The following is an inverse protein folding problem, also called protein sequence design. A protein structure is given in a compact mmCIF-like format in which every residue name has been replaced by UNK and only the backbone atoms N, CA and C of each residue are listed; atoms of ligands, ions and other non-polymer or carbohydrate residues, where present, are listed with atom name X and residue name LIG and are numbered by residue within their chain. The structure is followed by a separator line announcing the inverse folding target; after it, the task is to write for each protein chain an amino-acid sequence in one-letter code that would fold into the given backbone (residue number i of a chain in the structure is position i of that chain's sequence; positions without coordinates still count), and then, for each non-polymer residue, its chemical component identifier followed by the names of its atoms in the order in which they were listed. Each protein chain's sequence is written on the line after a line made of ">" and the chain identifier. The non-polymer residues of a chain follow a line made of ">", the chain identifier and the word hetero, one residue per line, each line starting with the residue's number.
data_IF_586329163741
#
_entry.id   IF_586329163741
#
_cell.length_a   1.000
_cell.length_b   1.000
_cell.length_c   1.000
_cell.angle_alpha   90.00
_cell.angle_beta   90.00
_cell.angle_gamma   90.00
#
_symmetry.space_group_name_H-M   'P 1'
#
loop_
_entity.id
_entity.type
_entity.pdbx_description
1 polymer ?
#
# COMPACT_ATOMS: atom_id res chain seq x y z
N UNK A 1 3.13 -8.20 9.15
CA UNK A 1 2.35 -9.30 10.53
C UNK A 1 2.45 -9.12 11.96
N UNK A 2 1.90 -9.07 12.23
CA UNK A 2 1.09 -9.17 13.89
C UNK A 2 1.92 -8.03 14.80
N UNK A 3 1.67 -6.67 14.39
CA UNK A 3 1.67 -5.33 14.46
C UNK A 3 0.47 -4.77 14.40
N UNK A 4 -0.38 -4.22 15.54
CA UNK A 4 -1.20 -3.48 15.26
C UNK A 4 -1.75 -2.20 14.38
N UNK A 5 -2.35 -1.91 13.93
CA UNK A 5 -2.97 -0.61 13.28
C UNK A 5 -3.42 0.27 14.21
N UNK A 6 -2.40 1.27 14.59
CA UNK A 6 -3.18 2.25 15.25
C UNK A 6 -3.65 3.39 14.36
N UNK A 7 -5.04 3.23 15.00
CA UNK A 7 -6.03 4.32 14.43
C UNK A 7 -5.59 5.82 15.25
N UNK A 8 -5.54 6.95 14.51
CA UNK A 8 -5.38 8.16 15.39
C UNK A 8 -7.16 8.46 15.79
N UNK A 9 -6.74 8.97 17.10
CA UNK A 9 -7.95 9.70 17.79
C UNK A 9 -9.45 10.47 17.09
N UNK A 10 -8.60 11.41 16.21
CA UNK A 10 -9.44 12.05 15.71
C UNK A 10 -10.62 12.67 14.58
N UNK A 11 -10.21 11.21 13.76
CA UNK A 11 -10.29 10.99 12.64
C UNK A 11 -10.73 9.61 12.42
N UNK A 12 -11.87 8.87 11.38
CA UNK A 12 -11.94 7.93 10.23
C UNK A 12 -10.42 7.45 9.77
N UNK A 13 -10.03 6.04 9.49
CA UNK A 13 -9.10 5.91 8.53
C UNK A 13 -10.05 4.82 7.38
N UNK A 14 -9.38 4.90 6.09
CA UNK A 14 -10.05 4.13 5.42
C UNK A 14 -9.06 3.39 4.42
N UNK A 15 -9.48 1.96 4.42
CA UNK A 15 -8.72 1.23 4.06
C UNK A 15 -8.94 1.00 2.28
N UNK A 16 -7.25 0.94 2.09
CA UNK A 16 -7.12 0.48 0.56
C UNK A 16 -6.29 -0.54 0.51
N UNK A 17 -6.40 -1.64 -0.23
CA UNK A 17 -5.69 -2.43 -0.61
C UNK A 17 -5.02 -3.01 -1.92
N UNK A 18 -3.42 -3.06 -1.42
CA UNK A 18 -2.91 -2.84 -2.92
C UNK A 18 -1.76 -3.98 -2.78
N UNK A 19 -1.45 -4.03 -3.81
CA UNK A 19 -0.14 -4.79 -4.71
C UNK A 19 0.86 -3.98 -4.45
N UNK A 20 1.62 -4.56 -3.58
CA UNK A 20 3.45 -3.66 -2.77
C UNK A 20 3.97 -4.71 -3.99
N UNK A 21 5.00 -3.67 -4.78
CA UNK A 21 6.32 -3.82 -5.08
C UNK A 21 7.48 -4.12 -4.68
N UNK A 22 8.22 -4.71 -4.43
CA UNK A 22 9.37 -4.91 -3.91
C UNK A 22 10.31 -4.91 -4.68
N UNK A 23 11.15 -4.22 -4.86
CA UNK A 23 12.35 -3.66 -5.04
C UNK A 23 13.80 -4.26 -5.00
N UNK A 24 14.44 -4.78 -5.74
CA UNK A 24 15.65 -6.13 -5.33
C UNK A 24 16.84 -4.93 -5.74
N UNK A 25 17.02 -4.33 -6.65
CA UNK A 25 17.98 -3.82 -7.31
C UNK A 25 17.69 -2.29 -7.46
N UNK A 26 19.09 -1.13 -7.68
CA UNK A 26 18.72 0.40 -7.86
C UNK A 26 18.18 0.25 -8.91
N UNK A 27 16.92 1.28 -9.15
CA UNK A 27 15.92 1.39 -10.06
C UNK A 27 15.68 2.89 -10.10
N UNK A 28 16.75 2.98 -11.34
CA UNK A 28 16.54 4.90 -11.34
C UNK A 28 16.80 4.90 -13.00
N UNK A 29 15.85 5.44 -13.49
CA UNK A 29 15.51 5.80 -15.06
C UNK A 29 16.27 4.64 -15.92
N UNK A 30 15.38 3.20 -15.20
CA UNK A 30 15.37 1.47 -15.89
C UNK A 30 14.06 1.95 -16.81
N UNK A 31 14.42 1.65 -18.38
CA UNK A 31 13.43 1.42 -18.92
C UNK A 31 12.41 0.28 -18.99
N UNK A 32 10.85 0.70 -19.51
CA UNK A 32 10.21 -0.31 -19.17
C UNK A 32 10.42 -1.71 -19.40
N UNK A 33 11.01 -2.21 -20.18
CA UNK A 33 11.75 -3.37 -20.72
C UNK A 33 12.14 -4.03 -19.86
N UNK A 34 12.86 -3.94 -18.68
CA UNK A 34 13.80 -3.64 -18.13
C UNK A 34 13.54 -3.83 -16.65
N UNK A 35 11.98 -3.26 -16.44
CA UNK A 35 11.91 -3.21 -14.94
C UNK A 35 11.57 -4.18 -14.51
N UNK A 36 11.23 -5.61 -15.09
CA UNK A 36 10.76 -6.80 -14.25
C UNK A 36 11.98 -7.54 -13.42
N UNK A 37 12.95 -6.87 -13.85
CA UNK A 37 14.41 -7.47 -13.64
C UNK A 37 14.77 -6.69 -12.39
N UNK A 38 14.65 -5.62 -11.79
CA UNK A 38 14.51 -5.34 -10.43
C UNK A 38 13.92 -5.43 -9.91
N UNK A 39 12.58 -6.29 -9.85
CA UNK A 39 11.88 -6.34 -8.66
C UNK A 39 12.26 -7.84 -8.41
N UNK A 40 12.45 -7.89 -6.65
CA UNK A 40 12.96 -9.13 -6.12
C UNK A 40 11.17 -9.62 -5.62
N UNK A 41 10.00 -9.05 -5.39
CA UNK A 41 9.03 -9.88 -5.30
C UNK A 41 7.76 -8.66 -4.69
N UNK A 42 7.08 -9.38 -4.10
CA UNK A 42 5.87 -8.73 -3.81
C UNK A 42 5.20 -8.95 -2.39
N UNK A 43 4.07 -7.77 -1.52
CA UNK A 43 3.72 -7.84 -0.71
C UNK A 43 2.22 -7.55 -0.90
N UNK A 44 1.05 -7.97 0.17
CA UNK A 44 0.20 -7.43 0.24
C UNK A 44 -0.28 -6.31 1.04
N UNK A 45 -0.62 -5.25 0.80
CA UNK A 45 -0.48 -3.89 1.86
C UNK A 45 -1.75 -3.46 1.87
N UNK A 46 -1.58 -2.40 2.80
CA UNK A 46 -3.16 -1.35 2.85
C UNK A 46 -2.43 0.16 2.84
N UNK A 47 -3.15 0.15 1.84
CA UNK A 47 -2.58 1.93 1.71
C UNK A 47 -3.89 3.09 3.00
N UNK A 48 -3.58 3.18 4.06
CA UNK A 48 -4.56 3.58 4.92
C UNK A 48 -4.60 5.06 4.80
N UNK A 49 -5.86 5.92 4.64
CA UNK A 49 -6.02 6.77 4.41
C UNK A 49 -7.17 7.85 5.38
N UNK A 50 -6.45 8.84 5.94
CA UNK A 50 -6.69 9.63 6.36
C UNK A 50 -7.78 10.35 5.84
N UNK A 51 -9.19 10.39 5.64
CA UNK A 51 -9.58 10.97 4.25
C UNK A 51 -10.03 12.46 4.85
N UNK A 52 -10.49 12.69 5.65
CA UNK A 52 -10.16 14.40 5.97
C UNK A 52 -9.58 15.04 6.40
N UNK A 53 -8.29 14.87 6.70
CA UNK A 53 -6.67 15.43 6.79
C UNK A 53 -6.74 15.38 4.95
N UNK A 54 -6.48 14.53 4.39
CA UNK A 54 -6.47 14.09 2.95
C UNK A 54 -7.00 15.30 2.29
N UNK A 55 -8.53 15.39 1.78
CA UNK A 55 -9.28 16.46 1.66
C UNK A 55 -9.02 17.83 1.86
N UNK A 56 -8.99 17.76 3.22
CA UNK A 56 -8.08 19.60 3.67
C UNK A 56 -6.95 19.62 2.92
N UNK A 57 -6.06 18.92 2.73
CA UNK A 57 -4.59 18.93 2.07
C UNK A 57 -4.84 19.34 1.03
N UNK A 58 -5.64 18.86 -0.09
CA UNK A 58 -6.17 18.72 -1.17
C UNK A 58 -6.46 20.15 -1.60
N UNK A 59 -7.30 20.19 -0.51
CA UNK A 59 -8.19 21.91 -1.04
C UNK A 59 -7.45 22.98 -0.64
N UNK A 60 -6.52 22.92 -0.11
CA UNK A 60 -5.35 23.96 0.19
C UNK A 60 -4.09 23.86 -0.71
N UNK A 61 -4.19 22.85 -1.68
CA UNK A 61 -2.61 22.60 -2.15
C UNK A 61 -1.57 22.18 -1.05
N UNK A 62 -2.00 21.79 -0.06
CA UNK A 62 -1.03 21.13 1.43
C UNK A 62 -0.41 19.83 1.19
N UNK A 63 1.10 19.52 1.28
CA UNK A 63 0.79 18.35 1.32
C UNK A 63 0.33 17.33 2.06
N UNK A 64 0.50 15.65 1.73
CA UNK A 64 -0.52 14.61 1.96
C UNK A 64 -0.20 13.97 3.17
N UNK A 65 1.02 14.30 3.46
CA UNK A 65 1.83 13.35 4.61
C UNK A 65 1.12 13.18 5.79
N UNK A 66 -0.34 14.20 6.64
CA UNK A 66 -0.93 13.66 7.66
C UNK A 66 -1.69 12.83 7.03
N UNK A 67 -2.37 12.87 6.07
CA UNK A 67 -3.77 12.04 4.95
C UNK A 67 -2.77 10.61 5.14
N UNK A 68 -1.65 10.20 4.62
CA UNK A 68 -1.34 9.17 4.11
C UNK A 68 0.25 8.52 4.71
N UNK A 69 0.84 9.43 5.68
CA UNK A 69 2.23 9.03 6.55
C UNK A 69 2.16 8.61 7.75
N UNK A 70 0.99 8.79 8.48
CA UNK A 70 0.97 8.81 10.08
C UNK A 70 1.37 7.85 10.35
N UNK A 71 1.77 7.49 11.15
CA UNK A 71 2.50 5.57 12.21
C UNK A 71 1.25 4.90 11.52
N UNK A 72 1.61 3.60 11.44
CA UNK A 72 0.99 1.91 11.23
C UNK A 72 0.79 2.78 9.78
N UNK A 73 0.45 3.53 8.98
CA UNK A 73 -0.54 3.89 7.89
C UNK A 73 -0.17 2.84 5.97
N UNK A 74 0.97 2.32 6.09
CA UNK A 74 1.28 1.06 5.49
C UNK A 74 1.59 -0.16 6.45
N UNK A 75 0.68 -1.21 6.75
CA UNK A 75 0.48 -2.63 7.38
C UNK A 75 0.97 -3.13 5.87
N UNK A 76 1.86 -3.96 6.01
CA UNK A 76 2.29 -5.06 4.94
C UNK A 76 2.44 -6.96 5.19
N UNK A 77 1.92 -7.72 4.50
CA UNK A 77 2.12 -8.77 5.01
C UNK A 77 3.95 -9.44 4.43
N UNK A 78 3.43 -10.89 4.44
CA UNK A 78 5.30 -11.19 4.65
C UNK A 78 5.72 -11.38 2.90
N UNK A 79 6.88 -11.32 2.47
CA UNK A 79 7.55 -11.16 1.18
C UNK A 79 7.54 -12.21 0.77
N UNK A 80 6.67 -12.21 -0.20
CA UNK A 80 6.01 -13.33 -1.87
C UNK A 80 7.74 -13.00 -2.70
N UNK A 81 7.99 -13.88 -2.31
CA UNK A 81 8.67 -13.88 -4.17
C UNK A 81 8.22 -13.86 -5.55
N UNK A 82 9.06 -13.03 -6.26
CA UNK A 82 8.38 -12.76 -7.73
C UNK A 82 8.16 -14.75 -8.31
N UNK A 83 8.98 -15.50 -8.01
CA UNK A 83 8.46 -16.45 -8.72
C UNK A 83 6.95 -17.71 -8.49
N UNK A 84 6.61 -16.57 -7.18
CA UNK A 84 4.88 -17.03 -6.63
C UNK A 84 4.13 -16.02 -7.14
N UNK A 85 4.18 -15.22 -8.05
CA UNK A 85 3.83 -14.22 -8.70
C UNK A 85 3.90 -13.93 -10.42
N UNK A 86 4.18 -15.59 -10.80
CA UNK A 86 4.39 -14.80 -12.66
C UNK A 86 4.06 -13.91 -13.16
N UNK A 87 2.76 -13.69 -13.15
CA UNK A 87 1.87 -12.58 -13.47
C UNK A 87 1.49 -11.27 -12.73
N UNK A 88 1.47 -10.37 -12.45
CA UNK A 88 1.25 -9.41 -11.22
C UNK A 88 -0.08 -8.66 -12.07
N UNK A 89 -0.36 -8.97 -13.55
CA UNK A 89 -1.20 -8.39 -13.70
C UNK A 89 -2.74 -9.24 -13.99
N UNK A 90 -2.27 -9.96 -13.08
CA UNK A 90 -3.33 -11.36 -13.10
C UNK A 90 -3.49 -11.78 -11.88
N UNK A 91 -3.70 -11.02 -10.52
CA UNK A 91 -3.80 -10.91 -9.14
C UNK A 91 -5.46 -11.06 -8.74
N UNK A 92 -5.92 -11.24 -7.90
CA UNK A 92 -7.28 -10.73 -7.18
C UNK A 92 -6.65 -10.10 -5.78
N UNK A 93 -6.85 -8.92 -5.64
CA UNK A 93 -6.62 -8.78 -4.14
C UNK A 93 -8.47 -8.65 -3.53
N UNK A 94 -8.23 -8.96 -1.97
CA UNK A 94 -9.44 -9.00 -1.41
C UNK A 94 -9.02 -8.43 -0.15
N UNK A 95 -10.10 -7.28 0.53
CA UNK A 95 -10.27 -7.27 2.28
C UNK A 95 -11.43 -7.22 2.28
N UNK A 96 -11.38 -7.96 4.36
CA UNK A 96 -12.44 -8.10 4.65
C UNK A 96 -12.21 -7.21 6.09
N UNK A 97 -13.29 -6.33 6.75
CA UNK A 97 -13.68 -5.73 7.73
C UNK A 97 -14.65 -6.37 8.45
N UNK A 98 -14.38 -7.47 9.95
CA UNK A 98 -15.31 -7.71 10.83
C UNK A 98 -16.06 -8.70 9.82
N UNK A 99 -15.19 -9.35 8.86
CA UNK A 99 -15.59 -10.43 7.93
C UNK A 99 -16.42 -10.16 7.11
N UNK A 100 -16.97 -8.75 6.75
CA UNK A 100 -17.55 -8.59 5.41
C UNK A 100 -16.63 -7.77 4.38
N UNK A 101 -17.02 -8.03 3.41
CA UNK A 101 -16.04 -8.14 2.21
C UNK A 101 -16.18 -5.99 1.69
N UNK A 102 -15.27 -5.68 1.66
CA UNK A 102 -14.91 -4.17 1.54
C UNK A 102 -14.26 -4.25 -0.26
N UNK A 103 -13.59 -4.84 -0.20
CA UNK A 103 -12.63 -4.64 -1.59
C UNK A 103 -12.56 -6.05 -2.42
#
# INVERSE_FOLDING_TARGET
>A
EGQPIEIPKDFAVNEEIELGVLIGKNCKNVKPSEVLDHVAGYCLALDLTATSFLDEARSKGLPWTIGKGFDTACPVSQFIPKQAIPNPDNVRLWCRVNGEIKQ
#
